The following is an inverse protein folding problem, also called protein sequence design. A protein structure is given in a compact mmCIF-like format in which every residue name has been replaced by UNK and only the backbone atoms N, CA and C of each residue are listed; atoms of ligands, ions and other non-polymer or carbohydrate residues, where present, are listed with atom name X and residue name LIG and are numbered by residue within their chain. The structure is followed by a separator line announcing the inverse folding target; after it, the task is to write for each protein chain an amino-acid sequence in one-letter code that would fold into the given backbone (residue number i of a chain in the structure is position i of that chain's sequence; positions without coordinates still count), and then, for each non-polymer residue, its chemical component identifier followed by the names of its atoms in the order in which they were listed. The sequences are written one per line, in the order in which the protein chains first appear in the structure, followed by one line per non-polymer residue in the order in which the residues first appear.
data_IF_909814115106
#
_entry.id   IF_909814115106
#
_cell.length_a   1.000
_cell.length_b   1.000
_cell.length_c   1.000
_cell.angle_alpha   90.00
_cell.angle_beta   90.00
_cell.angle_gamma   90.00
#
_symmetry.space_group_name_H-M   'P 1'
#
loop_
_entity.id
_entity.type
_entity.pdbx_description
1 polymer ?
#
# COMPACT_ATOMS: atom_id res chain seq x y z
N UNK A 1 33.03 -5.11 -1.17
CA UNK A 1 31.32 -4.47 -1.35
C UNK A 1 31.12 -3.05 -0.95
N UNK A 2 30.02 -2.46 -1.69
CA UNK A 2 29.84 -1.29 -1.04
C UNK A 2 28.92 -1.37 0.29
N UNK A 3 29.47 -0.50 1.29
CA UNK A 3 28.00 -0.80 2.18
C UNK A 3 26.66 -0.31 1.63
N UNK A 4 25.78 -0.58 2.59
CA UNK A 4 24.44 -0.50 2.14
C UNK A 4 24.59 1.30 1.64
N UNK A 5 24.49 1.92 2.35
CA UNK A 5 24.90 3.68 2.60
C UNK A 5 25.51 3.71 1.08
N UNK A 6 26.59 3.65 0.60
CA UNK A 6 27.39 4.10 -0.27
C UNK A 6 26.54 3.30 -1.60
N UNK A 7 25.57 2.07 -1.54
CA UNK A 7 24.89 1.80 -2.63
C UNK A 7 23.23 3.02 -3.06
N UNK A 8 22.90 3.30 -1.10
CA UNK A 8 22.15 4.07 -1.59
C UNK A 8 22.68 5.90 -1.77
N UNK A 9 23.49 6.23 -1.61
CA UNK A 9 24.41 7.12 -1.76
C UNK A 9 24.23 7.35 -3.82
N UNK A 10 24.61 6.24 -4.71
CA UNK A 10 24.98 6.09 -5.70
C UNK A 10 23.68 5.80 -6.55
N UNK A 11 22.77 5.61 -5.58
CA UNK A 11 21.47 5.49 -6.70
C UNK A 11 20.39 6.57 -6.51
N UNK A 12 20.84 7.27 -5.17
CA UNK A 12 19.44 8.74 -5.20
C UNK A 12 19.57 9.86 -6.35
N UNK A 13 20.19 10.64 -6.41
CA UNK A 13 20.02 11.29 -7.96
C UNK A 13 19.40 11.01 -9.16
N UNK A 14 19.94 9.80 -9.83
CA UNK A 14 19.31 9.63 -10.58
C UNK A 14 18.06 8.13 -10.68
N UNK A 15 17.58 7.69 -9.86
CA UNK A 15 16.70 6.78 -9.77
C UNK A 15 15.26 7.66 -10.15
N UNK A 16 14.76 8.88 -9.31
CA UNK A 16 13.60 9.92 -9.26
C UNK A 16 13.50 10.72 -10.09
N UNK A 17 15.22 11.15 -11.37
CA UNK A 17 14.76 11.65 -12.69
C UNK A 17 13.97 10.82 -13.61
N UNK A 18 15.11 9.27 -13.85
CA UNK A 18 15.31 8.65 -14.73
C UNK A 18 13.39 7.89 -14.82
N UNK A 19 12.80 7.60 -13.40
CA UNK A 19 11.73 7.36 -13.11
C UNK A 19 10.42 8.20 -13.94
N UNK A 20 10.53 9.69 -13.42
CA UNK A 20 9.81 10.37 -13.67
C UNK A 20 9.85 11.04 -15.62
N UNK A 21 10.92 10.92 -16.26
CA UNK A 21 11.39 10.88 -17.48
C UNK A 21 10.75 9.97 -17.69
N UNK A 22 10.54 8.34 -17.46
CA UNK A 22 10.31 7.22 -18.18
C UNK A 22 8.71 7.46 -17.92
N UNK A 23 8.02 7.86 -16.80
CA UNK A 23 6.92 8.11 -16.58
C UNK A 23 6.43 8.84 -17.80
N UNK A 24 6.66 9.45 -17.59
CA UNK A 24 6.01 10.92 -18.52
C UNK A 24 5.99 10.38 -20.43
N UNK A 25 7.18 9.76 -20.32
CA UNK A 25 6.83 9.29 -21.71
C UNK A 25 6.14 7.90 -22.08
N UNK A 26 5.86 7.48 -21.29
CA UNK A 26 5.39 5.73 -21.43
C UNK A 26 3.83 5.08 -20.77
N UNK A 27 3.05 6.62 -20.26
CA UNK A 27 2.50 5.91 -19.84
C UNK A 27 0.99 6.66 -19.64
N UNK A 28 -0.25 5.93 -20.29
CA UNK A 28 -1.61 6.25 -20.60
C UNK A 28 -1.84 7.70 -19.91
N UNK A 29 -2.61 8.75 -20.52
CA UNK A 29 -2.82 9.89 -19.67
C UNK A 29 -4.66 9.70 -18.87
N UNK A 30 -4.53 9.00 -18.09
CA UNK A 30 -5.76 9.02 -17.03
C UNK A 30 -6.79 9.69 -16.90
N UNK A 31 -8.36 9.90 -17.21
CA UNK A 31 -9.33 11.26 -17.02
C UNK A 31 -10.20 10.80 -16.78
N UNK A 32 -10.71 9.55 -16.29
CA UNK A 32 -11.89 9.12 -16.13
C UNK A 32 -11.40 7.98 -14.72
N UNK A 33 -12.41 7.50 -13.95
CA UNK A 33 -12.29 6.51 -13.08
C UNK A 33 -12.17 5.02 -14.14
N UNK A 34 -13.21 5.18 -15.09
CA UNK A 34 -13.18 3.97 -15.75
C UNK A 34 -11.67 3.33 -16.01
N UNK A 35 -11.26 4.41 -16.59
CA UNK A 35 -10.03 3.94 -17.13
C UNK A 35 -8.77 3.40 -15.79
N UNK A 36 -8.93 4.35 -14.75
CA UNK A 36 -8.09 3.87 -13.88
C UNK A 36 -8.55 2.38 -12.15
N UNK A 37 -9.28 2.19 -13.18
CA UNK A 37 -10.76 0.88 -12.09
C UNK A 37 -10.09 0.06 -12.63
N UNK A 38 -9.40 -1.15 -11.55
CA UNK A 38 -9.64 -2.65 -12.02
C UNK A 38 -10.80 -3.13 -12.24
N UNK A 39 -11.28 -3.73 -13.26
CA UNK A 39 -12.55 -4.60 -13.28
C UNK A 39 -12.94 -5.75 -13.11
N UNK A 40 -11.07 -6.47 -12.37
CA UNK A 40 -11.19 -7.89 -11.82
C UNK A 40 -11.35 -7.56 -10.56
N UNK A 41 -13.00 -7.50 -9.95
CA UNK A 41 -13.20 -7.52 -8.66
C UNK A 41 -13.37 -8.52 -8.25
N UNK A 42 -12.71 -9.16 -7.03
CA UNK A 42 -12.58 -10.51 -6.90
C UNK A 42 -13.74 -10.12 -5.69
N UNK A 43 -14.61 -11.39 -5.07
CA UNK A 43 -15.13 -11.20 -4.36
C UNK A 43 -15.68 -12.59 -3.09
N UNK A 44 -15.90 -12.23 -2.03
CA UNK A 44 -15.97 -13.02 -0.99
C UNK A 44 -17.41 -13.07 -0.41
N UNK A 45 -17.63 -14.11 0.36
CA UNK A 45 -18.42 -14.28 1.30
C UNK A 45 -18.68 -13.71 2.88
N UNK A 46 -19.33 -13.31 3.26
CA UNK A 46 -19.12 -12.80 4.56
C UNK A 46 -18.77 -13.94 5.72
N UNK A 47 -19.12 -15.17 5.29
CA UNK A 47 -18.83 -16.56 6.52
C UNK A 47 -17.23 -17.41 6.18
N UNK A 48 -17.39 -16.71 5.21
CA UNK A 48 -15.31 -17.60 4.98
C UNK A 48 -14.62 -16.93 5.68
N UNK A 49 -13.16 -18.09 6.29
CA UNK A 49 -12.65 -17.51 6.59
C UNK A 49 -11.97 -16.57 6.52
N UNK A 50 -11.00 -16.03 7.20
CA UNK A 50 -9.90 -15.26 7.19
C UNK A 50 -8.68 -15.56 6.94
N UNK A 51 -8.24 -17.07 6.51
CA UNK A 51 -7.68 -17.70 5.90
C UNK A 51 -7.61 -17.80 4.39
N UNK A 52 -9.23 -18.25 4.48
CA UNK A 52 -9.36 -18.29 2.95
C UNK A 52 -9.13 -17.20 2.15
N UNK A 53 -9.48 -16.12 2.88
CA UNK A 53 -9.41 -14.74 2.44
C UNK A 53 -7.87 -14.10 1.87
N UNK A 54 -6.82 -13.98 3.32
CA UNK A 54 -5.64 -14.16 3.22
C UNK A 54 -5.22 -15.00 1.88
N UNK A 55 -5.45 -16.40 1.65
CA UNK A 55 -5.11 -17.29 0.44
C UNK A 55 -5.32 -16.50 -0.88
N UNK A 56 -6.49 -16.04 -1.10
CA UNK A 56 -7.25 -15.63 -2.10
C UNK A 56 -6.14 -14.13 -2.57
N UNK A 57 -6.24 -13.45 -1.60
CA UNK A 57 -5.38 -12.20 -1.80
C UNK A 57 -4.22 -12.57 -1.79
N UNK A 58 -3.31 -13.55 -1.12
CA UNK A 58 -2.16 -14.00 -1.78
C UNK A 58 -1.90 -14.20 -3.40
N UNK A 59 -2.73 -15.53 -3.81
CA UNK A 59 -2.62 -16.35 -4.78
C UNK A 59 -2.86 -14.92 -5.85
N UNK A 60 -3.93 -14.04 -6.01
CA UNK A 60 -4.15 -13.37 -6.50
C UNK A 60 -3.31 -12.12 -6.58
N UNK A 61 -2.28 -12.00 -5.69
CA UNK A 61 -1.58 -10.88 -5.80
C UNK A 61 -2.40 -9.44 -5.40
N UNK A 62 -3.78 -9.40 -4.73
CA UNK A 62 -4.67 -8.00 -4.67
C UNK A 62 -4.25 -8.42 -2.77
N UNK A 63 -4.68 -6.96 -2.59
CA UNK A 63 -4.91 -6.30 -1.13
C UNK A 63 -6.26 -6.09 -0.65
N UNK A 64 -7.00 -6.76 -1.31
CA UNK A 64 -8.51 -6.60 -0.81
C UNK A 64 -9.64 -7.27 -1.60
N UNK A 65 -10.50 -7.96 -0.81
CA UNK A 65 -11.81 -8.91 -1.69
C UNK A 65 -13.16 -7.95 -1.27
N UNK A 66 -14.22 -7.87 -1.89
CA UNK A 66 -15.48 -7.45 -1.69
C UNK A 66 -16.36 -8.34 -1.16
N UNK A 67 -16.87 -7.52 -0.20
CA UNK A 67 -17.55 -8.83 0.84
C UNK A 67 -18.92 -8.55 0.16
N UNK A 68 -19.80 -9.92 -0.27
CA UNK A 68 -20.73 -9.77 -1.47
C UNK A 68 -22.19 -10.87 -0.36
N UNK A 69 -23.16 -10.25 -0.03
CA UNK A 69 -24.20 -11.18 0.53
C UNK A 69 -25.67 -10.99 -0.24
N UNK A 70 -25.72 -12.20 -0.55
CA UNK A 70 -27.18 -12.27 -1.00
C UNK A 70 -26.95 -11.32 -2.90
N UNK A 71 -25.83 -11.54 -3.11
CA UNK A 71 -25.92 -10.92 -4.31
C UNK A 71 -25.44 -9.49 -4.52
N UNK A 72 -25.69 -9.22 -2.58
CA UNK A 72 -25.24 -8.01 -2.92
C UNK A 72 -23.99 -7.31 -2.56
N UNK A 73 -22.87 -6.53 -2.99
CA UNK A 73 -21.97 -5.79 -2.19
C UNK A 73 -21.79 -5.06 -1.28
N UNK A 74 -21.67 -5.69 0.23
CA UNK A 74 -21.99 -5.20 1.41
C UNK A 74 -20.54 -4.22 2.03
N UNK A 75 -19.28 -5.25 2.11
CA UNK A 75 -18.03 -4.86 2.79
C UNK A 75 -17.07 -4.60 1.85
N UNK A 76 -16.00 -4.30 2.54
CA UNK A 76 -14.70 -5.06 1.98
C UNK A 76 -13.81 -5.30 3.33
N UNK A 77 -12.79 -6.54 2.43
CA UNK A 77 -11.67 -7.11 3.33
C UNK A 77 -10.47 -6.71 2.83
N UNK A 78 -9.65 -6.39 3.97
CA UNK A 78 -8.39 -5.72 3.50
C UNK A 78 -6.94 -6.46 3.95
N UNK A 79 -5.41 -6.34 3.56
CA UNK A 79 -4.78 -7.11 4.65
C UNK A 79 -4.50 -6.24 5.79
N UNK A 80 -4.96 -5.21 5.61
CA UNK A 80 -5.17 -4.34 6.81
C UNK A 80 -6.07 -4.68 7.84
N UNK A 81 -7.09 -5.05 7.45
CA UNK A 81 -8.08 -5.86 8.46
C UNK A 81 -7.54 -7.15 9.54
N UNK A 82 -7.09 -7.96 8.01
CA UNK A 82 -6.32 -9.18 8.48
C UNK A 82 -5.26 -8.62 9.71
N UNK A 83 -4.27 -7.64 9.37
CA UNK A 83 -3.31 -7.36 10.33
C UNK A 83 -3.31 -6.93 11.82
N UNK A 84 -4.83 -5.85 11.24
CA UNK A 84 -5.25 -5.42 13.09
C UNK A 84 -5.82 -5.38 13.84
N UNK A 85 -7.22 -6.25 13.26
CA UNK A 85 -8.64 -6.85 13.62
C UNK A 85 -7.71 -8.24 14.08
N UNK A 86 -7.38 -8.93 13.79
CA UNK A 86 -6.87 -10.49 13.90
C UNK A 86 -5.19 -10.71 14.54
N UNK A 87 -4.46 -10.69 13.96
CA UNK A 87 -3.04 -10.72 14.42
C UNK A 87 -2.56 -9.78 15.44
N UNK A 88 -2.71 -8.75 15.45
CA UNK A 88 -2.68 -7.97 16.35
C UNK A 88 -3.57 -8.16 17.94
N UNK A 89 -4.29 -9.08 17.97
CA UNK A 89 -5.47 -8.80 19.11
C UNK A 89 -4.50 -10.53 19.37
N UNK A 90 -4.14 -11.01 18.74
CA UNK A 90 -3.28 -12.79 18.75
C UNK A 90 -4.30 -14.07 18.66
N UNK A 91 -5.35 -13.54 17.57
CA UNK A 91 -6.79 -14.43 17.00
C UNK A 91 -5.84 -14.88 15.90
N UNK A 92 -6.48 -16.44 15.74
CA UNK A 92 -6.36 -16.67 14.38
C UNK A 92 -6.53 -17.24 13.42
N UNK A 93 -6.32 -16.71 11.85
CA UNK A 93 -7.13 -16.20 10.37
C UNK A 93 -8.61 -17.73 10.62
N UNK A 94 -8.17 -18.50 10.76
CA UNK A 94 -9.06 -19.95 10.60
C UNK A 94 -10.24 -19.78 11.08
N UNK A 95 -10.28 -19.67 12.32
CA UNK A 95 -11.25 -19.19 13.74
C UNK A 95 -12.06 -17.83 13.10
N UNK A 96 -11.68 -17.13 12.66
CA UNK A 96 -12.62 -15.77 12.84
C UNK A 96 -13.06 -15.63 11.01
N UNK A 97 -14.56 -15.30 11.17
CA UNK A 97 -15.08 -14.90 9.91
C UNK A 97 -14.73 -13.65 9.29
N UNK A 98 -15.29 -13.36 7.98
CA UNK A 98 -14.77 -12.32 7.13
C UNK A 98 -15.81 -11.09 7.38
N UNK A 99 -17.00 -11.53 7.77
CA UNK A 99 -18.21 -10.53 9.06
C UNK A 99 -17.33 -10.08 9.89
N UNK A 100 -16.22 -10.52 10.37
CA UNK A 100 -15.60 -10.16 12.15
C UNK A 100 -14.58 -9.12 11.66
N UNK A 101 -14.18 -8.87 10.41
CA UNK A 101 -12.80 -7.99 10.67
C UNK A 101 -13.33 -7.08 8.85
N UNK A 102 -14.15 -7.16 8.32
CA UNK A 102 -14.98 -6.20 7.10
C UNK A 102 -14.77 -5.10 7.42
N UNK A 103 -14.67 -4.31 6.36
CA UNK A 103 -15.27 -2.72 7.10
C UNK A 103 -16.23 -2.38 6.23
N UNK A 104 -17.36 -2.28 6.86
CA UNK A 104 -18.77 -1.85 6.37
C UNK A 104 -19.51 -0.49 6.81
N UNK A 105 -20.63 0.22 6.29
CA UNK A 105 -20.45 -0.61 4.92
C UNK A 105 -19.46 -0.01 4.01
N UNK A 106 -19.77 -1.09 2.73
CA UNK A 106 -18.52 -0.69 1.66
C UNK A 106 -19.07 1.01 0.62
N UNK A 107 -17.66 1.68 1.11
CA UNK A 107 -17.73 3.02 0.21
C UNK A 107 -17.44 2.71 -1.14
N UNK A 108 -18.93 3.41 -2.43
CA UNK A 108 -18.60 3.38 -3.94
C UNK A 108 -18.63 4.54 -4.36
N UNK A 109 -18.71 4.98 -5.46
CA UNK A 109 -18.61 5.41 -6.47
C UNK A 109 -18.82 5.02 -7.97
N UNK A 110 -19.22 6.23 -8.50
CA UNK A 110 -20.08 6.33 -10.05
C UNK A 110 -18.54 5.72 -10.69
N UNK A 111 -18.67 5.07 -11.99
CA UNK A 111 -17.50 4.87 -12.79
C UNK A 111 -17.66 5.92 -13.65
N UNK A 112 -18.45 7.05 -13.65
CA UNK A 112 -18.38 8.38 -14.25
C UNK A 112 -17.70 9.71 -13.73
N UNK A 113 -17.26 9.11 -12.33
CA UNK A 113 -16.54 9.92 -11.34
C UNK A 113 -15.55 10.62 -11.71
N UNK A 114 -15.29 11.91 -11.32
CA UNK A 114 -13.92 12.70 -11.86
C UNK A 114 -12.61 12.19 -10.98
N UNK A 115 -11.70 12.03 -11.35
CA UNK A 115 -10.45 11.29 -10.65
C UNK A 115 -10.09 12.18 -9.50
N UNK A 116 -10.50 13.38 -9.05
CA UNK A 116 -10.57 14.54 -7.97
C UNK A 116 -11.55 13.86 -6.74
N UNK A 117 -12.66 13.94 -7.69
CA UNK A 117 -13.61 13.43 -6.50
C UNK A 117 -13.63 12.30 -5.98
N UNK A 118 -13.09 11.17 -6.69
CA UNK A 118 -12.40 9.84 -6.34
C UNK A 118 -11.45 9.70 -5.25
N UNK A 119 -10.50 10.87 -5.73
CA UNK A 119 -9.67 10.87 -4.57
C UNK A 119 -9.99 11.54 -3.22
N UNK A 120 -10.65 12.56 -2.99
CA UNK A 120 -11.53 13.21 -1.87
C UNK A 120 -12.53 12.36 -0.94
N UNK A 121 -13.10 11.03 -1.80
CA UNK A 121 -14.07 10.43 -0.87
C UNK A 121 -12.80 9.43 -0.91
N UNK A 122 -12.20 8.98 -1.17
CA UNK A 122 -11.34 8.02 -0.76
C UNK A 122 -10.44 8.19 0.42
N UNK A 123 -10.03 9.76 1.10
CA UNK A 123 -9.50 10.49 1.77
C UNK A 123 -10.37 10.05 2.73
N UNK A 124 -11.42 10.59 2.79
CA UNK A 124 -12.92 11.23 3.20
C UNK A 124 -13.06 9.97 4.21
N UNK A 125 -13.69 8.39 3.49
CA UNK A 125 -13.16 7.74 4.10
C UNK A 125 -12.81 6.43 4.49
N UNK A 126 -11.18 6.75 4.10
CA UNK A 126 -10.23 5.93 4.72
C UNK A 126 -10.08 4.50 3.92
N UNK A 127 -10.32 4.75 2.76
CA UNK A 127 -10.84 3.20 2.04
C UNK A 127 -10.46 2.98 0.44
N UNK A 128 -10.78 2.37 0.38
CA UNK A 128 -10.68 1.93 -1.15
C UNK A 128 -11.65 2.16 -1.33
N UNK A 129 -12.27 2.04 -2.71
CA UNK A 129 -13.45 2.44 -3.37
C UNK A 129 -14.41 0.80 -4.04
N UNK A 130 -15.26 0.98 -4.59
CA UNK A 130 -16.04 -0.43 -4.88
C UNK A 130 -16.25 1.07 -6.51
N UNK A 131 -16.81 0.84 -7.44
CA UNK A 131 -16.36 1.12 -8.39
C UNK A 131 -18.62 0.81 -9.23
N UNK A 132 -19.49 1.42 -9.33
CA UNK A 132 -20.73 1.08 -9.60
C UNK A 132 -20.76 1.48 -11.04
N UNK A 133 -21.85 1.15 -11.86
CA UNK A 133 -22.61 1.92 -13.24
C UNK A 133 -23.82 1.43 -13.17
N UNK A 134 -24.79 2.26 -12.82
CA UNK A 134 -25.95 1.80 -12.73
C UNK A 134 -26.48 0.97 -11.26
N UNK A 135 -25.93 1.21 -10.07
CA UNK A 135 -26.15 -0.35 -9.68
C UNK A 135 -25.18 -1.06 -9.47
N UNK A 136 -24.58 -1.55 -10.46
CA UNK A 136 -24.11 -2.63 -10.67
C UNK A 136 -22.21 -2.83 -10.54
N UNK A 137 -22.11 -3.30 -9.66
CA UNK A 137 -20.50 -3.41 -9.19
C UNK A 137 -19.36 -3.66 -10.66
N UNK A 138 -18.99 -2.64 -11.05
CA UNK A 138 -18.23 -2.89 -12.05
C UNK A 138 -16.46 -2.81 -11.95
N UNK A 139 -16.19 -2.46 -10.98
CA UNK A 139 -14.81 -2.29 -10.60
C UNK A 139 -14.01 -2.07 -9.15
N UNK A 140 -12.86 -1.71 -8.57
CA UNK A 140 -12.62 -1.41 -7.59
C UNK A 140 -11.39 -0.20 -7.71
N UNK A 141 -10.99 1.05 -6.68
CA UNK A 141 -10.34 1.92 -7.15
C UNK A 141 -9.51 2.15 -6.11
N UNK A 142 -8.18 2.31 -6.10
CA UNK A 142 -7.37 1.93 -5.10
C UNK A 142 -6.14 3.27 -5.28
N UNK A 143 -5.30 4.04 -3.89
CA UNK A 143 -4.80 4.59 -4.22
C UNK A 143 -3.70 4.55 -5.03
N UNK A 144 -3.21 2.89 -5.33
CA UNK A 144 -2.06 3.06 -6.26
C UNK A 144 -2.68 3.01 -7.50
N UNK A 145 -4.02 2.63 -8.02
CA UNK A 145 -4.29 3.14 -9.18
C UNK A 145 -4.59 4.71 -9.23
N UNK A 146 -5.10 5.43 -8.69
CA UNK A 146 -4.86 7.00 -8.91
C UNK A 146 -3.50 7.52 -8.88
N UNK A 147 -2.45 7.49 -8.17
CA UNK A 147 -1.17 7.75 -8.51
C UNK A 147 -0.61 7.52 -9.54
N UNK A 148 -1.24 6.69 -10.49
CA UNK A 148 -1.14 6.56 -12.14
C UNK A 148 -1.61 7.74 -12.59
N UNK A 149 -2.20 8.53 -11.85
CA UNK A 149 -3.02 9.51 -13.01
C UNK A 149 -2.26 11.05 -12.45
N UNK A 150 -1.19 10.89 -11.26
CA UNK A 150 -0.95 12.38 -10.42
C UNK A 150 -0.22 12.74 -11.42
N UNK A 151 1.18 12.39 -12.50
CA UNK A 151 1.85 13.04 -13.22
C UNK A 151 1.00 13.79 -13.91
N UNK A 152 0.04 13.64 -14.68
CA UNK A 152 -0.98 14.62 -15.68
C UNK A 152 -1.09 15.88 -15.21
N UNK A 153 -1.45 15.84 -13.87
CA UNK A 153 -1.50 17.40 -13.40
C UNK A 153 -0.52 18.43 -13.73
N UNK A 154 -0.43 19.23 -13.23
CA UNK A 154 1.07 20.40 -13.55
C UNK A 154 1.68 20.06 -12.30
N UNK A 155 3.05 20.14 -12.14
CA UNK A 155 3.63 19.61 -11.07
C UNK A 155 3.85 20.39 -10.29
N UNK A 156 3.31 20.41 -9.58
CA UNK A 156 3.11 21.54 -8.45
C UNK A 156 4.45 21.93 -7.36
N UNK A 157 4.60 22.85 -6.52
CA UNK A 157 5.82 22.94 -5.49
C UNK A 157 5.54 21.84 -4.44
N UNK A 158 4.68 21.12 -4.33
CA UNK A 158 4.40 20.26 -2.77
C UNK A 158 5.09 19.40 -3.03
N UNK A 159 5.67 19.41 -1.45
CA UNK A 159 6.80 18.46 -1.38
C UNK A 159 6.18 16.91 -0.74
N UNK A 160 7.15 16.12 -0.57
CA UNK A 160 6.93 14.98 0.34
C UNK A 160 6.85 14.93 1.35
N UNK A 161 7.82 16.15 2.21
CA UNK A 161 7.72 17.12 3.85
C UNK A 161 6.68 16.81 4.09
N UNK A 162 5.50 17.66 3.38
CA UNK A 162 4.63 18.37 3.68
C UNK A 162 3.57 17.33 4.30
N UNK A 163 3.75 16.20 3.72
CA UNK A 163 2.48 14.98 3.60
C UNK A 163 3.31 13.57 4.60
N UNK A 164 4.73 13.30 4.25
CA UNK A 164 5.18 11.94 5.10
C UNK A 164 4.54 12.05 6.16
N UNK A 165 4.99 11.04 7.01
CA UNK A 165 4.59 10.39 8.28
C UNK A 165 6.61 10.33 8.66
N UNK A 166 6.88 11.17 9.64
CA UNK A 166 7.72 11.30 10.22
C UNK A 166 8.39 10.41 11.18
N UNK A 167 7.36 9.76 12.11
CA UNK A 167 7.71 9.01 12.63
C UNK A 167 8.14 7.52 12.20
N UNK A 168 9.02 6.70 11.80
CA UNK A 168 8.97 5.62 11.18
C UNK A 168 9.94 4.94 11.99
N UNK A 169 8.97 3.86 11.85
CA UNK A 169 9.24 2.26 13.15
C UNK A 169 10.35 1.78 12.44
N UNK A 170 11.46 1.44 13.36
CA UNK A 170 12.66 0.34 12.59
C UNK A 170 12.42 -0.68 13.33
N UNK A 171 12.84 -2.20 12.82
CA UNK A 171 13.06 -3.04 13.55
C UNK A 171 14.91 -3.61 13.27
N UNK A 172 15.04 -4.75 13.94
CA UNK A 172 16.33 -5.69 13.55
C UNK A 172 16.29 -6.78 12.91
N UNK A 173 16.85 -7.32 11.92
CA UNK A 173 16.58 -8.25 10.78
C UNK A 173 16.21 -9.64 11.57
N UNK A 174 16.61 -9.49 12.76
CA UNK A 174 16.32 -10.91 13.86
C UNK A 174 15.08 -10.87 14.32
N UNK A 175 14.48 -10.07 14.21
CA UNK A 175 12.83 -10.14 15.34
C UNK A 175 12.10 -11.11 14.15
N UNK A 176 11.12 -11.53 15.11
CA UNK A 176 10.51 -12.56 14.41
C UNK A 176 9.17 -12.06 13.38
N UNK A 177 8.67 -12.37 12.50
CA UNK A 177 7.68 -11.98 11.97
C UNK A 177 5.81 -11.62 12.44
N UNK A 178 5.95 -12.46 13.63
CA UNK A 178 4.77 -12.37 14.57
C UNK A 178 5.32 -10.81 15.11
N UNK A 179 6.20 -10.61 16.08
CA UNK A 179 6.49 -9.40 16.68
C UNK A 179 6.64 -8.54 16.37
N UNK A 180 6.72 -8.26 14.34
CA UNK A 180 6.80 -7.03 14.03
C UNK A 180 5.33 -6.95 13.44
N UNK A 181 4.05 -8.13 12.90
CA UNK A 181 2.80 -8.27 12.82
C UNK A 181 2.17 -7.46 13.83
N UNK A 182 2.56 -7.54 14.96
CA UNK A 182 1.70 -7.12 16.21
C UNK A 182 1.76 -5.42 15.74
N UNK A 183 2.84 -4.94 16.14
CA UNK A 183 3.64 -3.95 16.08
C UNK A 183 3.13 -3.07 14.72
N UNK A 184 3.32 -3.53 13.85
CA UNK A 184 2.41 -2.89 12.73
C UNK A 184 0.75 -2.66 12.87
N UNK A 185 -0.16 -4.08 13.11
CA UNK A 185 -1.47 -3.74 13.51
C UNK A 185 -1.34 -2.93 15.01
N UNK A 186 -1.03 -3.06 15.60
CA UNK A 186 -1.29 -2.12 17.11
C UNK A 186 -1.26 -0.71 16.80
N UNK A 187 0.22 -0.44 16.03
CA UNK A 187 0.17 1.04 15.74
C UNK A 187 -0.67 0.97 13.94
N UNK A 188 -1.15 0.25 13.73
CA UNK A 188 -1.76 0.71 12.25
C UNK A 188 -1.16 1.08 11.57
N UNK A 189 -0.01 1.01 11.41
CA UNK A 189 1.24 1.28 10.28
C UNK A 189 1.34 -0.03 8.92
N UNK A 190 1.49 0.35 8.18
CA UNK A 190 1.28 -0.40 6.77
C UNK A 190 2.84 -1.01 7.02
N UNK A 191 4.17 -0.91 7.78
CA UNK A 191 5.36 -1.32 6.86
C UNK A 191 6.46 -0.60 7.97
N UNK A 192 7.41 -1.37 8.36
CA UNK A 192 8.79 -1.36 8.97
C UNK A 192 9.46 -1.24 8.17
N UNK A 193 10.68 -0.28 8.51
CA UNK A 193 12.31 -0.34 8.13
C UNK A 193 12.59 -1.33 8.86
N UNK A 194 13.66 -2.43 8.26
CA UNK A 194 14.14 -3.52 8.70
C UNK A 194 15.66 -2.86 8.83
N UNK A 195 16.42 -3.16 9.64
CA UNK A 195 17.63 -2.10 10.25
C UNK A 195 18.58 -3.69 10.44
N UNK A 196 20.18 -3.56 9.56
CA UNK A 196 20.85 -4.58 9.81
C UNK A 196 22.55 -3.49 10.50
N UNK A 197 22.61 -4.45 11.37
CA UNK A 197 23.61 -3.28 12.75
C UNK A 197 23.33 -2.37 12.78
N UNK A 198 22.01 -1.98 13.35
CA UNK A 198 21.41 -0.36 12.80
C UNK A 198 21.74 0.05 11.74
N UNK A 199 21.73 -0.01 10.44
CA UNK A 199 21.49 0.69 9.36
C UNK A 199 20.65 -0.21 8.44
N UNK A 200 19.63 1.45 7.82
CA UNK A 200 18.31 0.57 7.47
C UNK A 200 19.19 -0.26 5.91
N UNK A 201 18.50 -1.33 6.07
CA UNK A 201 18.39 -2.74 5.02
C UNK A 201 17.37 -2.41 3.74
N UNK A 202 16.12 -2.77 4.83
CA UNK A 202 14.99 -3.31 3.86
C UNK A 202 13.98 -2.55 4.30
N UNK A 203 12.83 -3.37 3.77
CA UNK A 203 11.33 -2.82 4.22
C UNK A 203 10.43 -4.22 4.17
N UNK A 204 9.48 -4.28 5.36
CA UNK A 204 8.55 -5.12 5.56
C UNK A 204 7.47 -4.59 5.48
N UNK A 205 6.37 -5.26 4.82
CA UNK A 205 4.87 -4.34 4.34
C UNK A 205 3.83 -5.56 5.20
N UNK A 206 2.72 -4.75 4.84
CA UNK A 206 1.67 -5.99 4.87
C UNK A 206 1.38 -6.65 3.57
N UNK A 207 2.05 -6.26 2.42
CA UNK A 207 2.24 -6.90 1.70
C UNK A 207 3.17 -8.18 1.73
N UNK A 208 3.95 -8.21 1.93
CA UNK A 208 4.86 -9.46 2.01
C UNK A 208 4.31 -10.22 3.70
N UNK A 209 4.08 -9.61 4.62
CA UNK A 209 3.25 -10.62 5.33
C UNK A 209 2.44 -11.57 4.51
N UNK A 210 1.37 -10.80 4.03
CA UNK A 210 -0.14 -11.57 3.15
C UNK A 210 0.59 -12.51 2.17
N UNK A 211 1.77 -12.04 1.38
CA UNK A 211 1.75 -13.21 0.37
C UNK A 211 3.02 -13.66 0.78
N UNK A 212 3.54 -13.36 1.54
CA UNK A 212 5.14 -14.50 1.74
C UNK A 212 4.83 -15.46 2.92
N UNK A 213 3.61 -15.53 3.81
CA UNK A 213 3.17 -15.67 5.52
C UNK A 213 2.74 -16.29 5.21
N UNK A 214 0.99 -15.11 4.94
CA UNK A 214 -0.33 -16.06 5.47
C UNK A 214 -1.04 -16.76 4.54
N UNK A 215 -0.83 -16.43 2.89
CA UNK A 215 -1.45 -17.19 1.97
C UNK A 215 -0.66 -18.26 1.61
N UNK A 216 0.50 -18.53 2.48
CA UNK A 216 1.51 -19.62 2.20
C UNK A 216 2.16 -20.62 3.91
N UNK A 217 0.78 -20.22 4.44
CA UNK A 217 0.47 -20.69 6.24
C UNK A 217 2.01 -20.88 6.74
N UNK A 218 2.75 -20.11 6.38
CA UNK A 218 4.18 -20.17 6.72
C UNK A 218 4.43 -19.72 8.30
N UNK A 219 5.63 -20.25 8.79
CA UNK A 219 5.68 -19.77 9.95
C UNK A 219 6.16 -18.29 10.25
N UNK A 220 4.99 -17.63 11.63
CA UNK A 220 5.41 -16.22 11.66
C UNK A 220 6.68 -16.21 12.78
N UNK A 221 6.99 -17.16 13.47
CA UNK A 221 8.36 -17.39 14.26
C UNK A 221 9.60 -17.11 13.59
N UNK A 222 9.28 -16.92 12.02
CA UNK A 222 11.08 -16.59 11.24
C UNK A 222 11.20 -15.35 11.44
N UNK A 223 12.68 -15.40 11.14
CA UNK A 223 13.36 -13.38 11.10
C UNK A 223 12.96 -13.03 10.23
N UNK A 224 12.71 -11.80 10.15
CA UNK A 224 12.12 -10.62 9.05
C UNK A 224 13.24 -10.76 8.18
N UNK A 225 14.52 -10.59 8.16
CA UNK A 225 15.54 -10.05 7.51
C UNK A 225 15.64 -10.80 6.33
N UNK A 226 15.42 -12.12 6.22
CA UNK A 226 15.53 -13.07 4.68
C UNK A 226 13.91 -12.64 3.65
N UNK A 227 12.99 -12.24 4.45
CA UNK A 227 11.46 -11.88 4.22
C UNK A 227 11.47 -10.63 3.60
N UNK A 228 12.44 -9.45 4.47
CA UNK A 228 12.32 -8.21 3.33
C UNK A 228 12.38 -7.72 1.98
N UNK A 229 11.55 -6.71 1.57
CA UNK A 229 11.90 -6.33 0.09
C UNK A 229 13.36 -5.74 0.55
N UNK A 230 14.20 -5.83 -0.45
CA UNK A 230 15.66 -5.32 -0.78
C UNK A 230 16.13 -5.49 -1.96
N UNK A 231 17.07 -4.73 -2.76
CA UNK A 231 17.67 -3.66 -1.42
C UNK A 231 16.42 -2.06 -1.46
N UNK A 232 16.65 -1.66 0.14
CA UNK A 232 15.25 -0.40 0.27
C UNK A 232 15.70 0.46 -0.75
N UNK A 233 14.47 0.78 -1.75
CA UNK A 233 14.03 2.32 -2.39
C UNK A 233 13.70 3.39 -1.69
N UNK A 234 14.45 4.37 -1.59
CA UNK A 234 14.51 5.80 -1.00
C UNK A 234 14.74 6.63 -1.97
N UNK A 235 14.00 7.92 -1.81
CA UNK A 235 13.66 9.15 -2.37
C UNK A 235 14.50 10.67 -1.65
N UNK A 236 14.83 11.72 -1.76
CA UNK A 236 15.62 12.39 -0.69
C UNK A 236 14.19 13.15 -0.37
N UNK A 237 14.50 14.08 0.64
CA UNK A 237 13.66 15.34 1.02
C UNK A 237 13.62 16.40 0.13
N UNK A 238 12.63 16.83 -0.20
CA UNK A 238 12.44 17.94 -0.91
C UNK A 238 11.84 17.66 -2.15
N UNK A 239 11.82 15.97 -2.41
CA UNK A 239 11.40 15.54 -3.58
C UNK A 239 9.61 15.98 -3.96
N UNK A 240 9.33 16.18 -5.02
CA UNK A 240 7.63 16.61 -5.70
C UNK A 240 6.83 15.56 -4.89
N UNK A 241 5.47 15.82 -4.94
CA UNK A 241 4.75 14.73 -4.69
C UNK A 241 4.61 14.11 -5.93
N UNK A 242 4.70 14.62 -7.40
CA UNK A 242 4.98 13.49 -8.63
C UNK A 242 5.57 13.45 -9.48
N UNK A 243 6.84 13.55 -8.73
CA UNK A 243 8.46 12.62 -8.76
C UNK A 243 7.85 11.24 -7.44
N UNK A 244 6.96 11.59 -6.82
CA UNK A 244 7.11 10.38 -5.68
C UNK A 244 6.68 9.80 -6.21
N UNK A 245 4.99 9.87 -7.19
CA UNK A 245 4.08 9.26 -7.54
C UNK A 245 4.80 8.29 -8.71
N UNK A 246 5.62 9.35 -9.25
CA UNK A 246 5.77 8.44 -11.16
C UNK A 246 6.90 7.46 -10.27
N UNK A 247 7.48 7.76 -9.33
CA UNK A 247 8.96 6.39 -8.63
C UNK A 247 8.05 5.35 -7.98
N UNK A 248 6.97 5.45 -7.17
CA UNK A 248 6.16 4.62 -6.95
C UNK A 248 5.64 3.43 -7.96
N UNK A 249 4.97 4.36 -9.08
CA UNK A 249 3.89 3.70 -10.20
C UNK A 249 5.18 2.67 -10.91
N UNK A 250 5.99 3.11 -11.74
CA UNK A 250 7.29 2.75 -12.46
C UNK A 250 7.82 1.15 -11.40
N UNK A 251 7.86 1.42 -10.32
CA UNK A 251 8.54 0.53 -9.44
C UNK A 251 7.59 -0.57 -8.72
N UNK A 252 6.37 -0.21 -8.67
CA UNK A 252 4.99 -0.89 -8.02
C UNK A 252 5.14 -1.39 -6.90
N UNK A 253 5.48 0.17 -6.21
CA UNK A 253 5.67 0.31 -5.11
C UNK A 253 4.42 0.81 -4.60
N UNK A 254 4.03 1.06 -2.69
CA UNK A 254 3.03 2.00 -2.26
C UNK A 254 3.70 2.69 -1.11
N UNK A 255 5.46 2.50 -1.05
CA UNK A 255 5.76 3.11 -0.15
C UNK A 255 7.29 3.63 -0.16
N UNK A 256 7.62 5.11 -0.13
CA UNK A 256 9.09 5.17 -0.09
C UNK A 256 9.23 6.01 1.00
N UNK A 257 10.46 5.78 1.76
CA UNK A 257 11.23 5.96 2.96
C UNK A 257 11.81 7.25 2.21
N UNK A 258 11.75 8.77 2.85
CA UNK A 258 12.46 9.79 2.83
C UNK A 258 13.71 10.15 3.56
N UNK A 259 14.57 9.90 3.27
CA UNK A 259 15.84 10.22 3.40
C UNK A 259 16.60 12.29 3.36
N UNK A 260 17.16 12.45 4.54
CA UNK A 260 17.76 13.54 4.17
C UNK A 260 18.96 13.28 5.23
N UNK A 261 20.23 13.67 4.57
CA UNK A 261 21.49 13.73 5.30
C UNK A 261 21.93 11.92 5.69
N UNK A 262 21.85 11.37 4.61
CA UNK A 262 21.90 9.79 4.99
C UNK A 262 20.84 9.37 5.61
N UNK A 263 20.12 10.10 6.54
CA UNK A 263 18.95 9.27 7.56
C UNK A 263 17.85 9.51 7.12
N UNK A 264 16.90 8.60 7.32
CA UNK A 264 15.96 8.60 6.76
C UNK A 264 14.93 9.32 7.88
N UNK A 265 14.20 10.56 7.07
CA UNK A 265 13.22 11.57 8.15
C UNK A 265 11.87 11.35 8.06
N UNK A 266 11.44 9.93 7.21
CA UNK A 266 9.94 10.17 7.24
C UNK A 266 9.74 8.83 6.09
N UNK A 267 8.45 8.89 5.68
CA UNK A 267 8.07 7.69 4.97
C UNK A 267 6.76 8.12 3.93
N UNK A 268 6.98 8.26 2.66
CA UNK A 268 5.64 9.29 2.41
C UNK A 268 5.02 7.67 1.85
N UNK A 269 3.64 7.38 1.53
CA UNK A 269 2.42 6.30 1.13
C UNK A 269 1.92 6.83 -0.34
N UNK A 270 1.25 5.73 -1.24
CA UNK A 270 0.44 6.58 -2.23
C UNK A 270 -1.12 6.80 -1.95
N UNK A 271 -1.06 6.65 -0.38
CA UNK A 271 -2.35 7.77 0.21
C UNK A 271 -2.09 8.76 0.36
N UNK A 272 -1.33 9.35 0.87
CA UNK A 272 -0.71 10.52 1.00
C UNK A 272 -0.22 11.32 0.23
N UNK A 273 0.40 10.55 -0.88
CA UNK A 273 0.24 11.23 -2.00
C UNK A 273 -1.15 11.51 -3.01
N UNK A 274 -2.36 10.83 -2.47
CA UNK A 274 -3.32 11.12 -2.59
C UNK A 274 -3.90 12.00 -2.10
N UNK A 275 -3.83 12.10 -0.78
CA UNK A 275 -4.39 13.36 -0.02
C UNK A 275 -3.28 14.74 -0.92
N UNK A 276 -2.67 14.64 -0.61
CA UNK A 276 -1.86 15.72 -1.36
C UNK A 276 -2.56 16.01 -2.57
N UNK A 277 -3.50 15.24 -3.65
CA UNK A 277 -3.51 15.52 -5.06
C UNK A 277 -5.34 15.93 -4.21
N UNK A 278 -5.70 15.48 -3.51
CA UNK A 278 -6.94 15.64 -3.12
C UNK A 278 -7.87 17.41 -2.68
N UNK A 279 -6.17 17.93 -1.86
CA UNK A 279 -6.43 19.19 -1.69
C UNK A 279 -6.20 20.34 -2.55
#
# INVERSE_FOLDING_TARGET
MATPQEEIKRKLPGIVDIAYEQYMRDLPRYRTTKELMCQDVITITPQASLDYAARIMGTKHIGSLIVVKYSTPVGIVTERDLLSNVLALGLFLRDEKVEDAMSYPLAGVSVSAKIKEVAQLMISKKSRLAVFDAGTLVGIITASDLIKSLPDVPETEVKVDDFMTKNVVTTDEKASVISISRIMGGQRIGSVIVTREGEPFGIFTERDLLTNFLAQSKDLFMEVGPECSQPLIVIPAGTSVHRAAATMALKHIRRLPVVRDEKIVGIITARDLVEAYAK
#
